data_IF_597736510693
#
_entry.id   IF_597736510693
#
_cell.length_a   1.000
_cell.length_b   1.000
_cell.length_c   1.000
_cell.angle_alpha   90.00
_cell.angle_beta   90.00
_cell.angle_gamma   90.00
#
_symmetry.space_group_name_H-M   'P 1'
#
loop_
_entity.id
_entity.type
_entity.pdbx_description
1 polymer ?
#
# COMPACT_ATOMS: atom_id res chain seq x y z
N UNK A 1 -22.49 8.24 -10.55
CA UNK A 1 -22.94 7.06 -9.68
C UNK A 1 -21.77 7.69 -8.66
N UNK A 2 -20.80 7.96 -8.61
CA UNK A 2 -19.27 8.05 -8.57
C UNK A 2 -19.10 9.22 -7.55
N UNK A 3 -19.54 9.37 -6.27
CA UNK A 3 -19.30 10.42 -5.61
C UNK A 3 -20.11 10.12 -4.04
N UNK A 4 -19.29 9.83 -3.12
CA UNK A 4 -19.04 9.89 -1.80
C UNK A 4 -17.85 9.15 -0.97
N UNK A 5 -16.98 10.11 -1.20
CA UNK A 5 -16.81 11.37 -0.21
C UNK A 5 -17.97 11.39 0.75
N UNK A 6 -17.11 10.93 2.06
CA UNK A 6 -17.62 11.26 3.40
C UNK A 6 -17.69 12.85 3.54
N UNK A 7 -18.63 13.17 3.73
CA UNK A 7 -18.84 14.60 4.11
C UNK A 7 -18.26 14.73 5.77
N UNK A 8 -16.87 15.20 5.50
CA UNK A 8 -16.26 15.69 6.95
C UNK A 8 -17.32 16.80 7.18
N UNK A 9 -18.33 16.86 8.33
CA UNK A 9 -18.65 18.52 8.71
C UNK A 9 -17.50 18.86 9.20
N UNK A 10 -16.95 19.96 8.23
CA UNK A 10 -16.62 20.67 9.39
C UNK A 10 -17.26 21.39 10.40
N UNK A 11 -16.58 21.07 11.49
CA UNK A 11 -16.98 21.95 13.04
C UNK A 11 -16.78 23.36 12.46
N UNK A 12 -18.09 24.03 12.75
CA UNK A 12 -18.61 25.15 12.57
C UNK A 12 -18.38 25.69 13.94
N UNK A 13 -17.41 27.17 13.89
CA UNK A 13 -17.42 27.45 15.31
C UNK A 13 -18.98 27.82 15.51
N UNK A 14 -19.09 27.65 17.04
CA UNK A 14 -20.14 28.21 17.22
C UNK A 14 -20.82 29.84 16.91
N UNK A 15 -22.11 29.40 16.47
CA UNK A 15 -23.05 30.35 15.88
C UNK A 15 -24.00 30.12 16.70
N UNK A 16 -24.38 31.28 17.95
CA UNK A 16 -25.30 31.82 18.42
C UNK A 16 -26.68 31.17 18.05
N UNK A 17 -27.30 30.67 19.20
CA UNK A 17 -28.82 30.85 18.99
C UNK A 17 -29.60 32.01 18.74
N UNK A 18 -30.05 31.93 17.71
CA UNK A 18 -31.15 32.52 16.81
C UNK A 18 -32.31 31.81 16.54
N UNK A 19 -33.51 31.74 16.86
CA UNK A 19 -34.63 30.80 16.65
C UNK A 19 -35.18 31.21 14.73
N UNK A 20 -34.95 30.94 14.25
CA UNK A 20 -35.79 30.82 12.52
C UNK A 20 -36.92 31.07 12.32
N UNK A 21 -37.74 31.38 13.31
CA UNK A 21 -39.70 31.54 12.75
C UNK A 21 -39.77 31.39 10.68
N UNK A 22 -38.14 31.04 10.26
CA UNK A 22 -38.88 31.25 8.91
C UNK A 22 -39.62 29.87 8.20
N UNK A 23 -39.72 29.15 8.97
CA UNK A 23 -40.06 27.57 8.38
C UNK A 23 -41.86 27.53 7.51
N UNK A 24 -42.55 28.29 8.36
CA UNK A 24 -44.44 28.52 8.46
C UNK A 24 -44.53 28.95 7.29
N UNK A 25 -43.65 29.44 5.93
CA UNK A 25 -44.39 29.91 4.79
C UNK A 25 -44.22 29.24 3.53
N UNK A 26 -43.80 28.02 3.17
CA UNK A 26 -43.67 27.06 2.07
C UNK A 26 -44.69 25.99 1.96
N UNK A 27 -45.57 26.60 1.47
CA UNK A 27 -47.23 25.72 1.20
C UNK A 27 -46.99 24.54 0.36
N UNK A 28 -47.70 23.21 1.28
CA UNK A 28 -48.52 22.40 0.43
C UNK A 28 -47.92 22.55 -1.48
N UNK A 29 -46.98 22.06 -1.68
CA UNK A 29 -46.33 21.54 -2.80
C UNK A 29 -47.04 19.78 -2.51
N UNK A 30 -48.02 19.40 -3.68
CA UNK A 30 -48.35 18.11 -3.47
C UNK A 30 -46.99 17.39 -3.57
N UNK A 31 -46.60 15.88 -2.60
CA UNK A 31 -45.71 15.16 -2.88
C UNK A 31 -46.19 14.28 -3.91
N UNK A 32 -46.94 14.74 -4.80
CA UNK A 32 -47.07 13.39 -6.36
C UNK A 32 -46.17 13.58 -7.40
N UNK A 33 -45.47 14.82 -7.64
CA UNK A 33 -44.91 15.25 -8.56
C UNK A 33 -43.37 15.43 -8.35
N UNK A 34 -42.35 14.54 -7.32
CA UNK A 34 -41.52 14.67 -7.07
C UNK A 34 -40.73 13.47 -8.40
N UNK A 35 -39.89 14.07 -8.93
CA UNK A 35 -39.62 12.92 -10.67
C UNK A 35 -39.21 11.93 -9.93
N UNK A 36 -39.04 10.94 -9.96
CA UNK A 36 -38.56 9.29 -9.86
C UNK A 36 -37.60 10.01 -9.60
N UNK A 37 -36.64 9.15 -8.71
CA UNK A 37 -34.74 9.70 -8.59
C UNK A 37 -34.49 8.58 -10.17
N UNK A 38 -33.62 9.90 -10.27
CA UNK A 38 -32.79 9.23 -12.06
C UNK A 38 -32.13 7.73 -11.42
N UNK A 39 -32.19 6.60 -12.51
CA UNK A 39 -31.90 5.67 -11.99
C UNK A 39 -30.22 5.77 -12.57
N UNK A 40 -29.25 5.98 -11.59
CA UNK A 40 -27.90 6.07 -11.85
C UNK A 40 -27.45 4.82 -12.60
N UNK A 41 -27.14 5.37 -13.77
CA UNK A 41 -26.13 4.22 -14.44
C UNK A 41 -24.90 3.73 -14.08
N UNK A 42 -24.75 2.25 -14.37
CA UNK A 42 -23.79 1.63 -13.82
C UNK A 42 -22.74 2.04 -14.24
N UNK A 43 -21.43 1.73 -13.09
CA UNK A 43 -20.74 2.26 -13.16
C UNK A 43 -19.77 1.35 -14.14
N UNK A 44 -18.73 1.69 -15.10
CA UNK A 44 -18.10 0.82 -16.03
C UNK A 44 -17.23 -0.15 -14.87
N UNK A 45 -16.68 -1.70 -15.04
CA UNK A 45 -16.07 -2.02 -14.18
C UNK A 45 -14.56 -1.68 -14.13
N UNK A 46 -13.87 -2.26 -13.10
CA UNK A 46 -12.44 -1.86 -13.15
C UNK A 46 -11.59 -2.37 -13.84
N UNK A 47 -10.69 -1.57 -14.25
CA UNK A 47 -9.68 -2.84 -14.60
C UNK A 47 -8.42 -2.98 -13.96
N UNK A 48 -8.48 -3.81 -13.56
CA UNK A 48 -7.73 -4.17 -12.05
C UNK A 48 -6.00 -4.37 -13.37
N UNK A 49 -6.20 -4.51 -13.81
CA UNK A 49 -4.76 -4.75 -14.60
C UNK A 49 -4.25 -3.37 -15.09
N UNK A 50 -4.61 -2.68 -14.81
CA UNK A 50 -4.11 -0.92 -15.06
C UNK A 50 -4.03 -0.51 -13.63
N UNK A 51 -4.81 -0.88 -12.58
CA UNK A 51 -4.66 -0.64 -11.05
C UNK A 51 -3.46 -1.28 -10.69
N UNK A 52 -3.26 -2.61 -10.82
CA UNK A 52 -1.70 -3.53 -10.78
C UNK A 52 -1.07 -2.73 -11.23
N UNK A 53 -0.77 -2.29 -12.28
CA UNK A 53 0.14 -1.27 -12.83
C UNK A 53 0.75 -0.39 -12.16
N UNK A 54 -0.45 0.91 -11.56
CA UNK A 54 -0.71 1.90 -10.96
C UNK A 54 -0.13 1.77 -10.29
N UNK A 55 -0.36 0.60 -9.24
CA UNK A 55 0.32 0.18 -7.80
C UNK A 55 1.61 -0.39 -7.84
N UNK A 56 2.19 -1.09 -9.02
CA UNK A 56 3.76 -1.49 -8.94
C UNK A 56 4.29 -0.41 -9.17
N UNK A 57 4.19 1.10 -10.11
CA UNK A 57 4.84 2.45 -10.25
C UNK A 57 4.88 2.78 -9.17
N UNK A 58 3.75 3.12 -8.39
CA UNK A 58 3.79 4.55 -7.32
C UNK A 58 4.39 4.18 -6.18
N UNK A 59 4.22 2.95 -6.25
CA UNK A 59 4.23 2.07 -4.70
C UNK A 59 5.25 0.86 -4.27
N UNK A 60 5.02 -0.08 -5.68
CA UNK A 60 6.00 -1.54 -4.89
C UNK A 60 7.58 -1.23 -5.27
N UNK A 61 7.70 -0.47 -6.54
CA UNK A 61 8.84 -0.45 -6.79
C UNK A 61 9.60 0.62 -6.12
N UNK A 62 8.84 1.95 -5.60
CA UNK A 62 9.26 2.74 -4.99
C UNK A 62 9.73 2.13 -3.75
N UNK A 63 8.71 1.03 -2.97
CA UNK A 63 9.43 0.79 -1.46
C UNK A 63 10.51 -0.06 -1.83
N UNK A 64 10.86 -1.45 -2.39
CA UNK A 64 11.93 -1.96 -2.87
C UNK A 64 13.35 -1.05 -3.38
N UNK A 65 13.18 -0.11 -4.43
CA UNK A 65 14.14 0.73 -4.73
C UNK A 65 14.73 1.39 -3.61
N UNK A 66 13.27 2.48 -2.62
CA UNK A 66 13.79 3.38 -0.76
C UNK A 66 14.11 2.12 0.18
N UNK A 67 14.50 0.70 -0.03
CA UNK A 67 14.82 0.19 1.15
C UNK A 67 16.06 -0.46 0.63
N UNK A 68 16.21 -0.72 -0.45
CA UNK A 68 17.84 -0.45 -1.05
C UNK A 68 18.55 0.27 -0.64
N UNK A 69 18.12 2.00 -0.74
CA UNK A 69 18.97 2.80 -0.29
C UNK A 69 19.07 3.30 0.93
N UNK A 70 18.14 2.97 1.67
CA UNK A 70 18.70 2.93 2.66
C UNK A 70 19.26 1.96 3.41
N UNK A 71 19.16 0.58 2.57
CA UNK A 71 20.74 -0.52 3.06
C UNK A 71 22.12 0.49 3.22
N UNK A 72 22.18 1.09 1.73
CA UNK A 72 23.04 1.47 1.77
C UNK A 72 23.82 2.55 2.47
N UNK A 73 22.87 3.77 2.37
CA UNK A 73 22.96 4.50 3.75
C UNK A 73 23.39 3.99 4.80
N UNK A 74 22.69 2.88 6.01
CA UNK A 74 22.80 2.41 6.83
C UNK A 74 24.32 1.29 6.89
N UNK A 75 24.71 1.04 5.84
CA UNK A 75 26.14 0.61 5.50
C UNK A 75 26.72 1.69 5.88
N UNK A 76 26.85 2.64 5.00
CA UNK A 76 27.99 3.88 5.14
C UNK A 76 28.19 4.30 6.85
N UNK A 77 26.94 4.33 7.29
CA UNK A 77 26.74 4.65 8.69
C UNK A 77 27.25 3.70 9.50
N UNK A 78 27.80 2.45 9.47
CA UNK A 78 28.74 1.42 10.26
C UNK A 78 27.54 0.56 11.06
N UNK A 79 26.60 0.71 10.55
CA UNK A 79 25.35 -0.42 10.82
C UNK A 79 25.19 -1.73 10.03
N UNK A 80 26.04 -2.77 11.53
CA UNK A 80 25.40 -4.12 11.17
C UNK A 80 24.18 -4.67 10.14
N UNK A 81 24.54 -5.69 9.22
CA UNK A 81 23.01 -6.06 9.11
C UNK A 81 21.90 -6.90 10.04
N UNK A 82 22.51 -7.45 10.79
CA UNK A 82 21.57 -8.09 11.94
C UNK A 82 21.28 -7.24 12.98
N UNK A 83 21.40 -5.23 12.75
CA UNK A 83 21.32 -4.45 13.75
C UNK A 83 20.08 -4.21 14.02
N UNK A 84 19.06 -3.51 14.97
CA UNK A 84 17.93 -2.96 15.03
C UNK A 84 17.90 -1.43 14.59
N UNK A 85 19.16 -0.98 14.16
CA UNK A 85 19.58 0.52 13.62
C UNK A 85 19.25 0.08 11.97
N UNK A 86 19.78 -0.93 11.40
CA UNK A 86 19.79 -1.29 9.89
C UNK A 86 18.22 -1.35 9.54
N UNK A 87 17.61 -2.29 10.67
CA UNK A 87 16.54 -2.61 10.46
C UNK A 87 15.11 -1.51 10.48
N UNK A 88 15.36 -0.37 11.62
CA UNK A 88 14.65 0.59 11.35
C UNK A 88 14.94 1.16 10.34
N UNK A 89 16.28 1.54 9.96
CA UNK A 89 17.01 2.99 8.66
C UNK A 89 16.40 2.07 7.08
N UNK A 90 16.34 0.50 6.80
CA UNK A 90 15.96 0.20 5.83
C UNK A 90 13.91 0.67 5.74
N UNK A 91 13.48 0.20 6.72
CA UNK A 91 11.99 0.11 6.92
C UNK A 91 11.90 1.64 6.46
N UNK A 92 12.22 2.52 7.03
CA UNK A 92 12.28 3.94 6.82
C UNK A 92 12.55 4.27 5.26
N UNK A 93 13.38 3.82 4.93
CA UNK A 93 13.45 4.08 3.38
C UNK A 93 12.35 3.17 2.39
N UNK A 94 11.93 2.20 2.92
CA UNK A 94 10.68 1.44 2.48
C UNK A 94 9.12 2.64 2.45
N UNK A 95 9.27 3.06 3.71
CA UNK A 95 8.18 4.12 4.44
C UNK A 95 8.16 4.80 2.96
N UNK A 96 9.43 5.68 2.87
CA UNK A 96 9.80 7.14 2.20
C UNK A 96 9.52 6.59 0.50
N UNK A 97 9.75 5.42 0.22
CA UNK A 97 9.50 4.65 -1.15
C UNK A 97 7.93 4.65 -1.56
N UNK A 98 6.84 4.42 -0.84
CA UNK A 98 5.51 4.14 -0.42
C UNK A 98 5.08 5.85 -0.83
N UNK A 99 5.31 6.56 0.44
CA UNK A 99 5.11 7.77 0.67
C UNK A 99 5.11 8.89 -0.75
N UNK A 100 6.24 8.90 -0.95
CA UNK A 100 6.93 9.22 -2.33
C UNK A 100 6.22 9.09 -3.56
N UNK A 101 6.29 7.75 -3.76
CA UNK A 101 5.81 7.27 -4.87
C UNK A 101 4.19 7.66 -4.88
N UNK A 102 3.46 7.25 -3.91
CA UNK A 102 1.69 7.61 -3.90
C UNK A 102 1.56 8.81 -4.43
N UNK A 103 2.29 9.91 -3.29
CA UNK A 103 2.14 11.10 -3.20
C UNK A 103 2.46 12.17 -4.90
N UNK A 104 3.72 11.35 -5.55
CA UNK A 104 3.95 12.22 -6.87
C UNK A 104 3.18 11.57 -7.93
N UNK A 105 2.26 10.67 -8.03
CA UNK A 105 1.23 10.18 -8.66
C UNK A 105 0.07 10.68 -8.68
N UNK A 106 -0.44 11.10 -7.29
CA UNK A 106 -1.24 11.90 -7.10
C UNK A 106 -1.56 13.37 -7.63
N UNK A 107 -0.12 13.72 -7.01
CA UNK A 107 0.36 15.16 -7.95
C UNK A 107 0.05 15.06 -9.41
N UNK A 108 0.44 14.01 -10.22
CA UNK A 108 0.59 13.61 -11.60
C UNK A 108 -0.65 14.18 -12.25
N UNK A 109 -1.59 13.18 -11.14
CA UNK A 109 -3.13 13.29 -12.30
C UNK A 109 -3.97 14.37 -11.72
N UNK A 110 -3.40 15.33 -10.81
CA UNK A 110 -4.37 16.39 -10.66
C UNK A 110 -3.72 16.98 -11.47
N UNK A 111 -2.27 17.34 -11.95
CA UNK A 111 -1.78 17.79 -12.97
C UNK A 111 -2.35 17.96 -15.06
N UNK A 112 -2.46 16.67 -14.91
CA UNK A 112 -3.32 16.17 -15.72
C UNK A 112 -4.63 16.09 -15.73
N UNK A 113 -5.42 17.07 -14.94
CA UNK A 113 -6.77 17.30 -15.16
C UNK A 113 -8.02 16.61 -14.31
N UNK A 114 -7.06 15.11 -13.79
CA UNK A 114 -7.85 14.19 -12.66
C UNK A 114 -8.47 15.01 -12.31
N UNK A 115 -10.10 15.13 -11.36
CA UNK A 115 -10.03 15.60 -10.32
C UNK A 115 -9.99 14.53 -9.46
N UNK A 116 -9.17 15.04 -7.97
CA UNK A 116 -8.72 14.05 -7.01
C UNK A 116 -8.18 15.05 -5.41
N UNK A 117 -8.76 14.08 -4.59
CA UNK A 117 -8.57 14.86 -3.15
C UNK A 117 -7.24 14.76 -2.58
N UNK A 118 -6.09 15.75 -3.10
CA UNK A 118 -4.89 15.72 -2.71
C UNK A 118 -5.17 15.34 -1.20
N UNK A 119 -5.54 15.58 0.08
CA UNK A 119 -6.17 15.23 1.57
C UNK A 119 -6.20 14.36 1.95
N UNK A 120 -6.88 13.65 0.96
CA UNK A 120 -7.32 11.99 1.19
C UNK A 120 -6.14 11.23 0.84
N UNK A 121 -5.86 11.57 -0.87
CA UNK A 121 -4.72 10.47 -0.86
C UNK A 121 -3.45 10.77 0.16
N UNK A 122 -3.18 12.22 0.53
CA UNK A 122 -2.25 11.90 1.05
C UNK A 122 -2.47 11.17 2.89
N UNK A 123 -3.34 11.03 3.32
CA UNK A 123 -3.64 10.20 4.60
C UNK A 123 -3.36 9.00 3.87
N UNK A 124 -3.79 8.36 2.49
CA UNK A 124 -3.58 6.80 2.21
C UNK A 124 -2.10 6.94 1.91
N UNK A 125 -1.72 7.87 1.53
CA UNK A 125 -0.40 7.25 1.69
C UNK A 125 0.48 7.39 2.65
N UNK A 126 -0.17 7.92 3.96
CA UNK A 126 1.09 7.84 4.72
C UNK A 126 0.34 6.64 5.22
N UNK A 127 -0.68 5.76 5.63
CA UNK A 127 -1.42 4.91 5.72
C UNK A 127 -0.57 3.82 5.35
N UNK A 128 -0.43 3.80 4.60
CA UNK A 128 0.17 2.14 3.44
C UNK A 128 1.96 2.33 3.40
N UNK A 129 2.53 3.78 3.67
CA UNK A 129 4.01 4.03 4.16
C UNK A 129 3.80 3.40 5.43
N UNK A 130 2.94 3.74 6.55
CA UNK A 130 3.46 3.16 7.83
C UNK A 130 3.02 1.61 7.59
N UNK A 131 2.48 0.80 6.88
CA UNK A 131 2.59 -0.51 6.53
C UNK A 131 3.75 -0.84 6.14
N UNK A 132 3.95 -0.38 5.18
CA UNK A 132 5.37 -0.29 4.48
C UNK A 132 6.82 -0.50 5.51
N UNK A 133 7.03 0.30 6.02
CA UNK A 133 7.74 0.54 7.44
C UNK A 133 8.01 -0.60 8.17
N UNK A 134 6.52 -1.30 8.92
CA UNK A 134 6.50 -2.33 9.49
C UNK A 134 6.94 -3.73 8.80
N UNK A 135 6.80 -3.90 7.07
CA UNK A 135 7.19 -4.58 6.64
C UNK A 135 8.80 -4.72 6.13
N UNK A 136 9.46 -3.74 6.14
CA UNK A 136 10.48 -3.41 5.33
C UNK A 136 11.18 -3.56 6.62
N UNK A 137 11.30 -3.41 7.75
CA UNK A 137 11.73 -2.99 9.42
C UNK A 137 11.52 -4.99 9.44
N UNK A 138 10.82 -5.64 9.21
CA UNK A 138 10.77 -6.84 9.43
C UNK A 138 11.76 -7.91 8.48
N UNK A 139 11.61 -6.99 7.00
CA UNK A 139 12.68 -8.36 6.39
C UNK A 139 14.23 -8.74 6.77
N UNK A 140 15.00 -7.81 6.86
CA UNK A 140 16.48 -8.19 7.21
C UNK A 140 16.48 -9.47 8.65
N UNK A 141 16.18 -8.78 9.44
CA UNK A 141 15.73 -9.89 10.75
C UNK A 141 15.26 -11.21 10.66
N UNK A 142 14.21 -11.01 9.52
CA UNK A 142 13.85 -12.58 9.15
C UNK A 142 14.55 -12.94 8.04
N UNK A 143 15.24 -12.59 7.41
CA UNK A 143 15.94 -13.21 6.45
C UNK A 143 17.58 -13.57 6.94
N UNK A 144 17.90 -12.88 7.97
CA UNK A 144 19.08 -13.30 8.97
C UNK A 144 18.58 -14.43 9.78
N UNK A 145 17.38 -14.70 10.29
CA UNK A 145 17.06 -15.45 10.98
C UNK A 145 17.10 -17.16 9.93
N UNK A 146 16.57 -17.02 9.19
CA UNK A 146 15.95 -18.13 8.36
C UNK A 146 16.84 -18.51 7.56
N UNK A 147 18.10 -17.78 6.61
CA UNK A 147 19.40 -18.09 5.80
C UNK A 147 20.69 -18.49 6.93
N UNK A 148 21.06 -17.88 7.98
CA UNK A 148 22.11 -17.86 8.70
C UNK A 148 21.87 -18.65 10.05
N UNK A 149 20.59 -18.50 10.81
CA UNK A 149 20.76 -19.48 11.82
C UNK A 149 19.75 -20.58 11.97
N UNK A 150 18.91 -20.55 11.11
CA UNK A 150 18.04 -21.64 10.76
C UNK A 150 18.40 -22.59 9.35
N UNK A 151 19.66 -22.44 8.76
CA UNK A 151 19.49 -22.69 7.20
C UNK A 151 19.07 -23.35 6.55
N UNK A 152 17.96 -22.07 6.34
CA UNK A 152 16.91 -22.27 5.09
C UNK A 152 17.57 -21.89 3.88
N UNK A 153 17.13 -23.24 2.83
CA UNK A 153 17.18 -23.50 1.14
C UNK A 153 16.68 -21.60 0.60
N UNK A 154 17.03 -20.87 -0.29
CA UNK A 154 16.75 -19.80 -0.97
C UNK A 154 15.13 -19.59 -1.04
N UNK A 155 14.06 -20.88 -1.34
CA UNK A 155 12.93 -21.48 -1.26
C UNK A 155 12.36 -21.36 0.28
N UNK A 156 13.05 -21.51 1.10
CA UNK A 156 12.37 -21.62 2.32
C UNK A 156 12.42 -20.12 3.00
N UNK A 157 14.00 -19.34 2.78
CA UNK A 157 13.69 -18.32 2.73
C UNK A 157 12.95 -17.04 2.55
N UNK A 158 12.01 -17.20 0.90
CA UNK A 158 11.55 -16.38 0.31
C UNK A 158 10.51 -16.60 0.38
N UNK A 159 9.95 -17.52 0.96
CA UNK A 159 8.54 -17.97 1.59
C UNK A 159 8.28 -17.33 3.16
N UNK A 160 9.34 -18.24 3.71
CA UNK A 160 9.15 -17.61 5.24
C UNK A 160 9.18 -16.21 5.70
N UNK A 161 10.06 -15.73 4.65
CA UNK A 161 10.55 -13.94 4.89
C UNK A 161 9.10 -13.38 4.03
N UNK A 162 8.65 -13.51 3.38
CA UNK A 162 7.22 -13.15 2.26
C UNK A 162 5.89 -13.72 3.35
N UNK A 163 6.23 -14.70 4.10
CA UNK A 163 4.89 -15.18 5.46
C UNK A 163 5.28 -13.91 6.49
N UNK A 164 6.75 -13.71 7.07
CA UNK A 164 6.56 -12.74 8.22
C UNK A 164 6.73 -11.53 8.09
N UNK A 165 7.02 -10.64 6.25
CA UNK A 165 7.21 -9.56 6.04
C UNK A 165 5.21 -9.17 5.64
N UNK A 166 4.44 -9.72 4.80
CA UNK A 166 3.52 -10.09 4.65
C UNK A 166 2.40 -9.92 5.96
N UNK A 167 2.90 -10.03 7.01
CA UNK A 167 1.88 -10.20 8.44
C UNK A 167 2.31 -9.04 8.61
N UNK A 168 3.91 -8.37 8.90
CA UNK A 168 4.30 -7.44 9.55
C UNK A 168 3.35 -6.24 8.60
N UNK A 169 3.26 -6.46 7.08
CA UNK A 169 2.55 -5.15 6.71
C UNK A 169 1.19 -5.37 7.17
N UNK A 170 0.43 -6.17 7.08
CA UNK A 170 -1.14 -6.28 7.55
C UNK A 170 -1.39 -5.94 8.89
N UNK A 171 -0.62 -6.07 10.22
CA UNK A 171 -0.43 -5.23 11.42
C UNK A 171 -0.24 -4.49 10.84
N UNK A 172 0.49 -3.78 10.37
CA UNK A 172 1.12 -2.04 10.14
C UNK A 172 -0.19 -1.22 9.94
N UNK A 173 -0.98 -1.97 8.60
CA UNK A 173 -2.46 -1.52 8.08
C UNK A 173 -3.46 -1.66 9.05
N UNK A 174 -3.26 -2.69 10.06
CA UNK A 174 -4.58 -2.60 11.01
C UNK A 174 -4.18 -1.21 12.09
N UNK A 175 -2.55 -0.99 12.42
CA UNK A 175 -2.77 -0.33 13.52
C UNK A 175 -2.59 1.18 12.89
N UNK A 176 -2.33 1.26 11.63
CA UNK A 176 -2.63 2.67 10.57
C UNK A 176 -4.03 3.13 10.99
N UNK A 177 -4.61 1.82 10.50
CA UNK A 177 -6.66 2.64 10.37
C UNK A 177 -7.04 2.93 12.05
N UNK A 178 -6.29 2.51 13.19
CA UNK A 178 -6.77 3.21 14.50
C UNK A 178 -5.62 4.61 14.46
N UNK A 179 -5.06 4.64 14.31
CA UNK A 179 -4.24 6.33 14.30
C UNK A 179 -4.65 6.86 13.19
N UNK A 180 -4.81 6.91 12.05
CA UNK A 180 -5.21 7.64 10.69
C UNK A 180 -6.48 7.63 10.64
N UNK A 181 -7.33 7.31 11.50
CA UNK A 181 -8.90 7.50 11.76
C UNK A 181 -9.31 9.06 11.75
N UNK A 182 -8.43 9.48 12.88
CA UNK A 182 -9.40 10.89 12.95
C UNK A 182 -8.75 12.29 11.57
N UNK A 183 -7.81 11.53 10.97
CA UNK A 183 -7.42 11.81 9.64
C UNK A 183 -8.68 11.26 8.64
N UNK A 184 -9.63 11.03 8.77
CA UNK A 184 -10.68 10.27 7.61
C UNK A 184 -10.26 8.74 7.27
N UNK A 185 -9.39 8.28 7.52
CA UNK A 185 -9.34 7.14 6.86
C UNK A 185 -10.60 6.12 7.59
N UNK A 186 -11.35 5.35 6.97
CA UNK A 186 -11.87 4.23 6.93
C UNK A 186 -11.37 3.46 8.38
N UNK A 187 -12.13 3.34 9.29
CA UNK A 187 -11.55 2.91 10.66
C UNK A 187 -11.60 1.10 10.17
N UNK A 188 -11.09 0.34 11.22
CA UNK A 188 -11.00 -1.20 11.03
C UNK A 188 -12.58 -2.07 11.19
N UNK A 189 -12.54 -2.33 10.32
CA UNK A 189 -13.86 -3.27 9.84
C UNK A 189 -13.81 -4.72 9.21
N UNK A 190 -15.14 -5.40 9.21
CA UNK A 190 -14.42 -6.64 9.00
C UNK A 190 -14.57 -6.54 6.87
N UNK A 191 -14.95 -5.81 6.11
CA UNK A 191 -14.80 -5.52 5.07
C UNK A 191 -13.19 -5.03 4.44
N UNK A 192 -12.82 -4.12 4.92
CA UNK A 192 -11.43 -3.77 5.24
C UNK A 192 -10.51 -4.64 5.30
N UNK A 193 -11.02 -5.93 6.46
CA UNK A 193 -9.83 -6.96 6.82
C UNK A 193 -9.83 -7.64 5.81
N UNK A 194 -10.73 -8.52 5.33
CA UNK A 194 -9.89 -9.24 3.40
C UNK A 194 -9.44 -8.57 2.79
N UNK A 195 -9.72 -7.49 2.39
CA UNK A 195 -9.09 -6.37 1.94
C UNK A 195 -7.42 -6.33 2.02
N UNK A 196 -7.27 -5.69 3.53
CA UNK A 196 -6.06 -5.66 3.86
C UNK A 196 -5.32 -7.25 4.21
N UNK A 197 -5.69 -7.88 4.05
CA UNK A 197 -5.18 -9.54 4.09
C UNK A 197 -4.88 -9.70 2.53
N UNK A 198 -5.88 -9.86 1.94
CA UNK A 198 -5.49 -10.04 0.20
C UNK A 198 -4.21 -9.22 0.04
N UNK A 199 -4.42 -7.63 0.23
CA UNK A 199 -3.06 -6.81 -0.21
C UNK A 199 -1.91 -7.30 0.15
N UNK A 200 -1.57 -7.71 1.64
CA UNK A 200 -0.60 -8.09 2.65
C UNK A 200 -0.25 -9.47 1.97
N UNK A 201 -1.22 -10.08 1.55
CA UNK A 201 -0.44 -11.85 0.68
C UNK A 201 -0.06 -11.32 -0.77
N UNK A 202 -0.20 -10.33 -1.18
CA UNK A 202 0.38 -9.65 -2.37
C UNK A 202 1.79 -9.03 -2.31
N UNK A 203 2.17 -8.15 -1.04
CA UNK A 203 3.43 -7.68 -0.26
C UNK A 203 3.85 -8.78 -0.08
N UNK A 204 3.60 -9.75 0.89
CA UNK A 204 4.22 -11.48 0.99
C UNK A 204 4.96 -11.43 -0.05
N UNK A 205 4.37 -11.98 -1.32
CA UNK A 205 4.79 -12.37 -2.40
C UNK A 205 6.00 -11.07 -3.08
N UNK A 206 6.23 -10.05 -3.00
CA UNK A 206 7.09 -9.06 -3.41
C UNK A 206 8.30 -8.84 -2.84
N UNK A 207 8.43 -9.02 -1.42
CA UNK A 207 9.19 -9.11 -0.53
C UNK A 207 9.81 -10.48 -0.25
N UNK A 208 9.46 -11.32 -0.50
CA UNK A 208 9.40 -13.11 -0.78
C UNK A 208 10.23 -12.87 -1.69
N UNK A 209 9.96 -12.17 -2.67
CA UNK A 209 11.13 -12.49 -3.98
C UNK A 209 11.90 -11.40 -4.33
N UNK A 210 11.92 -10.52 -2.96
CA UNK A 210 13.07 -9.86 -3.17
C UNK A 210 14.58 -10.58 -2.27
N UNK A 211 14.05 -11.19 -1.93
CA UNK A 211 15.18 -12.45 -1.37
C UNK A 211 16.10 -12.65 -2.70
N UNK A 212 15.69 -12.79 -3.57
CA UNK A 212 15.90 -13.02 -5.09
C UNK A 212 17.26 -11.98 -5.31
N UNK A 213 17.60 -11.06 -4.73
CA UNK A 213 18.56 -9.63 -4.32
C UNK A 213 19.91 -10.83 -3.52
N UNK A 214 20.04 -11.18 -2.75
CA UNK A 214 20.92 -11.49 -1.76
C UNK A 214 21.53 -12.93 -2.66
N UNK A 215 22.74 -12.48 -2.93
CA UNK A 215 23.93 -13.00 -3.32
C UNK A 215 24.43 -14.42 -2.62
N UNK A 216 24.22 -14.14 -1.17
CA UNK A 216 24.84 -15.24 0.01
C UNK A 216 24.01 -16.74 -0.55
N UNK A 217 22.93 -16.98 -0.80
CA UNK A 217 22.37 -17.88 -0.96
C UNK A 217 22.81 -18.68 -2.57
N UNK A 218 23.51 -19.45 -2.39
CA UNK A 218 24.00 -20.37 -3.27
C UNK A 218 23.16 -21.02 -4.27
N UNK A 219 21.62 -21.63 -4.07
CA UNK A 219 20.83 -22.17 -4.53
C UNK A 219 19.33 -20.98 -4.83
N UNK A 220 19.81 -19.79 -5.36
CA UNK A 220 19.08 -18.70 -5.04
C UNK A 220 19.08 -18.57 -6.90
N UNK A 221 17.71 -19.25 -7.14
CA UNK A 221 17.22 -19.48 -8.83
C UNK A 221 16.50 -18.00 -9.24
N UNK A 222 16.21 -16.82 -8.42
CA UNK A 222 16.44 -15.67 -9.32
C UNK A 222 17.19 -14.73 -9.28
N UNK A 223 19.17 -14.91 -8.46
CA UNK A 223 19.64 -14.52 -8.43
C UNK A 223 20.15 -13.91 -10.40
N UNK A 224 19.97 -14.68 -11.12
CA UNK A 224 20.26 -13.72 -12.75
C UNK A 224 19.75 -12.51 -12.92
N UNK A 225 18.50 -13.08 -12.24
CA UNK A 225 17.51 -11.64 -12.67
C UNK A 225 17.73 -10.44 -11.79
N UNK A 226 17.94 -10.64 -10.40
CA UNK A 226 17.40 -9.68 -9.58
C UNK A 226 18.61 -9.61 -8.28
N UNK A 227 19.84 -10.84 -8.67
CA UNK A 227 20.88 -10.43 -7.78
C UNK A 227 21.83 -9.09 -8.21
N UNK A 228 22.06 -8.63 -6.48
CA UNK A 228 22.46 -7.64 -6.38
C UNK A 228 24.20 -7.72 -6.10
N UNK A 229 24.86 -8.03 -6.68
CA UNK A 229 26.24 -7.95 -6.53
C UNK A 229 27.56 -6.80 -6.54
N UNK A 230 28.57 -7.12 -5.85
CA UNK A 230 29.37 -6.17 -5.08
C UNK A 230 30.09 -5.45 -6.23
N UNK A 231 30.06 -5.58 -7.86
CA UNK A 231 30.48 -5.02 -8.63
C UNK A 231 29.35 -3.50 -9.50
N UNK A 232 28.09 -3.97 -9.07
CA UNK A 232 27.06 -2.80 -9.28
C UNK A 232 27.57 -1.87 -8.78
N UNK A 233 26.82 -0.91 -8.85
CA UNK A 233 26.46 0.51 -8.47
C UNK A 233 25.12 0.44 -7.80
N UNK A 234 25.19 1.68 -6.29
CA UNK A 234 24.27 1.56 -5.70
C UNK A 234 23.01 1.65 -6.30
N UNK A 235 22.77 2.21 -7.28
CA UNK A 235 22.00 2.77 -7.72
C UNK A 235 20.76 1.63 -8.75
N UNK A 236 22.25 0.97 -9.17
CA UNK A 236 21.77 -0.67 -9.85
C UNK A 236 20.95 -1.55 -8.71
N UNK A 237 22.05 -1.74 -7.65
CA UNK A 237 21.49 -2.12 -7.09
C UNK A 237 19.96 -1.71 -6.60
N UNK A 238 19.46 -0.22 -6.08
CA UNK A 238 18.30 0.10 -5.62
C UNK A 238 17.26 -0.48 -6.90
N UNK A 239 17.32 0.05 -8.05
CA UNK A 239 16.43 -0.29 -9.66
C UNK A 239 16.25 -1.87 -9.59
N UNK A 240 16.89 -3.17 -8.96
CA UNK A 240 17.15 -4.36 -9.16
C UNK A 240 16.17 -4.76 -8.13
N UNK A 241 16.14 -4.01 -6.62
CA UNK A 241 15.49 -4.13 -5.70
C UNK A 241 14.13 -3.92 -5.63
N UNK A 242 13.89 -2.65 -6.32
CA UNK A 242 12.37 -2.13 -6.84
C UNK A 242 11.94 -2.56 -8.13
N UNK A 243 13.08 -4.00 -8.69
CA UNK A 243 12.31 -4.49 -10.03
C UNK A 243 11.92 -5.86 -8.94
N UNK A 244 12.45 -6.52 -8.24
CA UNK A 244 12.43 -7.89 -7.39
C UNK A 244 11.06 -7.48 -6.65
N UNK A 245 10.90 -7.19 -6.18
CA UNK A 245 8.85 -6.42 -5.34
C UNK A 245 8.14 -6.39 -6.27
N UNK A 246 8.31 -5.58 -7.32
CA UNK A 246 7.49 -5.11 -8.38
C UNK A 246 7.09 -6.84 -9.05
N UNK A 247 7.89 -7.58 -9.44
CA UNK A 247 8.18 -8.56 -10.45
C UNK A 247 6.98 -10.33 -9.34
N UNK A 248 7.21 -9.66 -7.65
CA UNK A 248 6.90 -10.51 -7.01
C UNK A 248 5.03 -10.40 -6.54
N UNK A 249 5.08 -9.20 -6.37
CA UNK A 249 3.35 -8.19 -6.34
C UNK A 249 2.80 -8.80 -7.63
N UNK A 250 3.13 -8.22 -8.83
CA UNK A 250 2.61 -8.68 -10.15
C UNK A 250 2.08 -10.09 -10.31
N UNK A 251 3.21 -10.96 -10.10
CA UNK A 251 2.77 -12.53 -9.93
C UNK A 251 1.32 -12.91 -8.62
N UNK A 252 1.62 -12.54 -8.06
CA UNK A 252 0.29 -12.66 -7.06
C UNK A 252 -0.95 -12.14 -7.08
N UNK A 253 -0.67 -10.82 -7.57
CA UNK A 253 -1.86 -10.20 -8.19
C UNK A 253 -2.51 -10.34 -9.23
N UNK A 254 -1.83 -10.88 -10.26
CA UNK A 254 -1.99 -11.83 -11.67
C UNK A 254 -2.85 -12.84 -10.83
N UNK A 255 -2.56 -13.76 -9.90
CA UNK A 255 -3.19 -14.75 -9.35
C UNK A 255 -4.41 -14.23 -8.88
N UNK A 256 -4.77 -13.59 -8.23
CA UNK A 256 -5.66 -12.47 -7.40
C UNK A 256 -6.85 -11.95 -8.51
N UNK A 257 -6.24 -11.69 -9.32
CA UNK A 257 -6.97 -10.71 -10.46
C UNK A 257 -7.87 -12.23 -11.22
N UNK A 258 -7.40 -13.37 -11.50
CA UNK A 258 -7.69 -14.65 -12.61
C UNK A 258 -8.86 -15.36 -11.57
N UNK A 259 -8.21 -15.33 -10.25
CA UNK A 259 -8.95 -16.69 -9.26
C UNK A 259 -10.13 -16.10 -8.84
N UNK A 260 -10.20 -14.94 -8.20
CA UNK A 260 -11.04 -13.93 -7.55
C UNK A 260 -12.52 -13.43 -8.17
N UNK A 261 -13.73 -13.51 -8.20
CA UNK A 261 -14.71 -13.24 -8.46
C UNK A 261 -14.38 -11.71 -8.47
N UNK A 262 -15.45 -10.81 -9.16
CA UNK A 262 -15.54 -9.50 -9.10
C UNK A 262 -15.96 -9.19 -7.65
N UNK A 263 -15.64 -8.04 -6.96
CA UNK A 263 -15.95 -7.93 -5.80
C UNK A 263 -15.20 -8.39 -4.69
N UNK A 264 -14.61 -9.39 -4.41
CA UNK A 264 -14.12 -10.11 -3.87
C UNK A 264 -12.18 -9.53 -3.76
N UNK A 265 -11.98 -8.89 -4.88
CA UNK A 265 -10.49 -8.79 -4.78
C UNK A 265 -10.49 -7.64 -3.89
N UNK A 266 -8.61 -6.93 -3.04
CA UNK A 266 -9.24 -5.95 -2.69
C UNK A 266 -8.60 -4.78 -3.39
N UNK A 267 -8.58 -5.15 -4.88
CA UNK A 267 -8.45 -3.69 -5.87
C UNK A 267 -10.16 -3.47 -6.24
N UNK A 268 -10.74 -4.51 -5.95
CA UNK A 268 -12.33 -3.84 -6.25
C UNK A 268 -12.72 -2.80 -5.62
N UNK A 269 -13.95 -1.91 -5.79
CA UNK A 269 -14.29 -1.18 -4.95
C UNK A 269 -15.29 -2.05 -4.26
N UNK A 270 -15.30 -2.19 -3.27
CA UNK A 270 -16.19 -2.39 -2.01
C UNK A 270 -17.66 -2.50 -2.30
N UNK A 271 -18.72 -3.41 -2.41
CA UNK A 271 -19.99 -3.60 -2.31
C UNK A 271 -20.16 -2.67 -1.10
N UNK A 272 -19.96 -1.64 -0.57
CA UNK A 272 -21.52 -0.75 0.65
C UNK A 272 -22.60 -1.08 0.15
N UNK A 273 -23.47 -2.61 0.55
CA UNK A 273 -24.53 -2.41 0.78
C UNK A 273 -25.24 -1.76 1.24
#
# INVERSE_FOLDING_TARGET
MLHRAITVRTWSPVRSALPRLAHLARGLTSPADAPAPAEKKPKPPVNRTSTTIEVIISKIFPAGFGWQAASVVAGDQGFEADSLNFALTTGLGDFTGVLVGHSALAVLKVAVGRSHHLGTDLVTGLWLATAAFCSGSAWQPTVNFLHDAANCSFMQTAVGCGAVTGAAFFAGLRIGRIIFKPLGLPGADYDNLCGDAMLSASIGAATGTFVGTDISFKDNVLMPFFGVTDSMSSLEGCIRAGASTSAGFLCMQTAQNLVLPRGANWIDPVKLK
#
